data_IF_144218608628
#
_entry.id   IF_144218608628
#
_cell.length_a   1.000
_cell.length_b   1.000
_cell.length_c   1.000
_cell.angle_alpha   90.00
_cell.angle_beta   90.00
_cell.angle_gamma   90.00
#
_symmetry.space_group_name_H-M   'P 1'
#
loop_
_entity.id
_entity.type
_entity.pdbx_description
1 polymer ?
#
# COMPACT_ATOMS: atom_id res chain seq x y z
N UNK A 1 -1.06 5.16 -42.77
CA UNK A 1 -1.64 3.96 -42.02
C UNK A 1 -0.91 4.21 -40.71
N UNK A 2 -1.31 4.59 -39.54
CA UNK A 2 -0.83 4.72 -38.16
C UNK A 2 -1.17 3.44 -37.53
N UNK A 3 -0.46 2.45 -37.11
CA UNK A 3 -0.51 1.66 -36.31
C UNK A 3 -0.72 1.82 -35.07
N UNK A 4 -2.00 1.61 -34.45
CA UNK A 4 -2.81 2.17 -32.91
C UNK A 4 -1.67 0.89 -32.25
N UNK A 5 -0.86 1.76 -31.35
CA UNK A 5 -0.19 0.97 -29.66
C UNK A 5 -1.40 0.10 -29.19
N UNK A 6 -1.40 -1.13 -29.63
CA UNK A 6 -2.23 -2.14 -29.21
C UNK A 6 -2.37 -2.10 -27.54
N UNK A 7 -4.10 -1.84 -27.10
CA UNK A 7 -4.48 -1.68 -25.61
C UNK A 7 -3.81 -2.81 -24.94
N UNK A 8 -3.10 -2.76 -24.35
CA UNK A 8 -2.75 -4.38 -23.75
C UNK A 8 -3.57 -3.92 -22.53
N UNK A 9 -4.86 -5.18 -22.08
CA UNK A 9 -5.24 -4.99 -20.93
C UNK A 9 -4.76 -4.84 -19.61
N UNK A 10 -5.07 -4.18 -18.82
CA UNK A 10 -4.28 -4.13 -17.62
C UNK A 10 -5.07 -5.57 -16.66
N UNK A 11 -4.09 -5.85 -16.28
CA UNK A 11 -4.72 -7.26 -15.34
C UNK A 11 -5.33 -6.80 -14.28
N UNK A 12 -6.73 -6.78 -14.31
CA UNK A 12 -7.87 -6.67 -13.39
C UNK A 12 -7.44 -6.60 -11.93
N UNK A 13 -7.53 -5.67 -10.79
CA UNK A 13 -6.88 -5.91 -9.54
C UNK A 13 -8.10 -6.82 -8.65
N UNK A 14 -7.41 -8.37 -8.47
CA UNK A 14 -8.35 -9.51 -8.06
C UNK A 14 -9.48 -8.97 -6.79
N UNK A 15 -10.94 -9.17 -7.21
CA UNK A 15 -11.61 -8.62 -6.28
C UNK A 15 -11.26 -9.77 -4.78
N UNK A 16 -11.27 -8.68 -4.28
CA UNK A 16 -11.26 -9.87 -2.47
C UNK A 16 -12.46 -10.55 -2.32
N UNK A 17 -12.85 -11.74 -2.31
CA UNK A 17 -14.31 -11.99 -2.63
C UNK A 17 -15.26 -11.89 -1.36
N UNK A 18 -14.31 -11.56 -0.52
CA UNK A 18 -14.94 -11.52 0.79
C UNK A 18 -14.79 -10.29 1.61
N UNK A 19 -14.55 -9.12 1.11
CA UNK A 19 -14.62 -8.12 1.70
C UNK A 19 -15.63 -7.18 1.86
N UNK A 20 -15.17 -6.44 3.35
CA UNK A 20 -16.84 -5.94 4.12
C UNK A 20 -16.68 -4.93 3.16
N UNK A 21 -18.27 -4.40 2.96
CA UNK A 21 -18.64 -2.95 2.33
C UNK A 21 -19.27 -2.07 3.34
N UNK A 22 -18.69 -0.54 2.61
CA UNK A 22 -19.50 0.56 3.51
C UNK A 22 -20.69 0.81 2.99
N UNK A 23 -21.56 0.38 3.54
CA UNK A 23 -23.18 0.33 2.26
C UNK A 23 -23.75 2.21 2.37
N UNK A 24 -22.97 3.32 3.39
CA UNK A 24 -23.11 4.22 3.27
C UNK A 24 -22.33 5.26 2.35
N UNK A 25 -21.07 4.52 2.49
CA UNK A 25 -20.04 5.26 1.17
C UNK A 25 -20.96 5.09 -0.27
N UNK A 26 -21.64 3.85 -0.43
CA UNK A 26 -21.94 3.60 -2.14
C UNK A 26 -23.26 4.21 -1.74
N UNK A 27 -24.14 4.60 -1.53
CA UNK A 27 -25.24 5.67 -1.39
C UNK A 27 -24.45 6.64 -1.65
N UNK A 28 -23.84 7.28 -0.96
CA UNK A 28 -23.46 8.59 -1.17
C UNK A 28 -22.18 8.60 -2.30
N UNK A 29 -21.96 8.19 -2.58
CA UNK A 29 -21.34 8.00 -4.56
C UNK A 29 -22.23 7.78 -5.63
N UNK A 30 -22.89 7.30 -5.46
CA UNK A 30 -24.40 7.07 -6.17
C UNK A 30 -25.07 8.31 -6.19
N UNK A 31 -25.45 8.98 -4.72
CA UNK A 31 -26.25 10.11 -4.54
C UNK A 31 -24.93 11.85 -5.54
N UNK A 32 -23.68 11.40 -5.05
CA UNK A 32 -22.79 12.52 -5.76
C UNK A 32 -22.88 12.01 -7.81
N UNK A 33 -23.11 10.82 -7.86
CA UNK A 33 -23.43 10.53 -9.57
C UNK A 33 -24.70 11.24 -9.83
N UNK A 34 -25.66 10.59 -8.76
CA UNK A 34 -27.21 11.71 -9.58
C UNK A 34 -27.18 13.25 -9.55
N UNK A 35 -26.56 13.82 -8.74
CA UNK A 35 -26.43 15.18 -8.30
C UNK A 35 -25.97 15.71 -9.44
N UNK A 36 -24.33 15.26 -9.79
CA UNK A 36 -23.50 15.54 -10.77
C UNK A 36 -24.35 15.48 -12.53
N UNK A 37 -25.23 14.64 -12.79
CA UNK A 37 -25.95 14.27 -13.83
C UNK A 37 -27.27 15.41 -13.80
N UNK A 38 -27.77 15.66 -12.71
CA UNK A 38 -28.94 16.60 -12.55
C UNK A 38 -28.51 18.29 -12.48
N UNK A 39 -27.21 18.81 -12.88
CA UNK A 39 -26.13 19.82 -12.23
C UNK A 39 -26.73 20.61 -10.82
N UNK A 40 -26.31 19.33 -9.84
CA UNK A 40 -26.59 20.09 -8.76
C UNK A 40 -25.34 19.70 -7.94
N UNK A 41 -25.51 19.79 -6.59
CA UNK A 41 -23.95 20.26 -5.76
C UNK A 41 -23.98 18.79 -5.29
N UNK A 42 -22.98 18.16 -6.15
CA UNK A 42 -22.40 17.01 -5.69
C UNK A 42 -21.25 16.94 -4.31
N UNK A 43 -20.63 18.32 -4.77
CA UNK A 43 -19.76 18.53 -3.28
C UNK A 43 -20.15 17.71 -2.06
N UNK A 44 -21.08 18.08 -1.53
CA UNK A 44 -21.90 17.74 -0.44
C UNK A 44 -21.41 16.06 -0.01
N UNK A 45 -22.77 15.45 -0.99
CA UNK A 45 -22.46 13.91 -0.97
C UNK A 45 -21.06 13.06 -1.14
N UNK A 46 -20.31 13.85 -1.75
CA UNK A 46 -18.41 13.34 -1.68
C UNK A 46 -18.25 13.51 -0.50
N UNK A 47 -17.97 15.14 0.36
CA UNK A 47 -17.87 14.95 1.32
C UNK A 47 -18.45 13.87 2.35
N UNK A 48 -19.91 13.60 2.61
CA UNK A 48 -20.46 12.30 3.57
C UNK A 48 -19.70 11.09 2.83
N UNK A 49 -19.60 10.84 2.10
CA UNK A 49 -18.33 9.52 1.31
C UNK A 49 -17.02 9.45 1.89
N UNK A 50 -16.63 10.84 1.68
CA UNK A 50 -15.10 10.96 2.36
C UNK A 50 -15.00 10.30 4.29
N UNK A 51 -15.99 11.16 4.78
CA UNK A 51 -16.25 10.64 5.94
C UNK A 51 -16.53 9.50 6.68
N UNK A 52 -17.43 8.80 6.09
CA UNK A 52 -17.42 7.45 6.65
C UNK A 52 -16.85 6.82 6.09
N UNK A 53 -16.18 6.32 4.79
CA UNK A 53 -14.67 5.85 4.20
C UNK A 53 -13.62 5.80 5.08
N UNK A 54 -13.54 7.55 5.89
CA UNK A 54 -12.87 7.71 7.13
C UNK A 54 -12.68 6.83 8.14
N UNK A 55 -14.30 6.79 8.62
CA UNK A 55 -14.59 6.43 9.48
C UNK A 55 -14.18 4.71 9.78
N UNK A 56 -14.49 3.99 8.55
CA UNK A 56 -14.25 2.56 8.41
C UNK A 56 -12.68 2.23 8.43
N UNK A 57 -11.88 3.08 8.02
CA UNK A 57 -10.51 3.11 8.09
C UNK A 57 -9.91 2.83 6.45
N UNK A 58 -10.77 3.04 5.39
CA UNK A 58 -10.78 3.50 4.28
C UNK A 58 -9.92 4.49 3.88
N UNK A 59 -8.56 4.91 4.62
CA UNK A 59 -7.93 6.28 3.95
C UNK A 59 -7.16 6.08 2.78
N UNK A 60 -7.22 5.41 2.08
CA UNK A 60 -6.96 5.78 0.47
C UNK A 60 -8.49 6.17 -0.67
N UNK A 61 -9.51 5.35 -0.40
CA UNK A 61 -10.58 6.00 -0.32
C UNK A 61 -10.95 6.97 -0.21
N UNK A 62 -10.86 7.42 1.31
CA UNK A 62 -11.66 8.99 1.71
C UNK A 62 -10.50 10.00 1.39
N UNK A 63 -9.13 9.94 1.07
CA UNK A 63 -8.52 10.92 0.44
C UNK A 63 -9.25 11.09 -1.09
N UNK A 64 -9.17 9.93 -1.65
CA UNK A 64 -9.63 9.89 -3.42
C UNK A 64 -11.12 10.87 -3.04
N UNK A 65 -12.33 10.21 -2.47
CA UNK A 65 -13.25 10.86 -2.85
C UNK A 65 -13.17 12.65 -2.06
N UNK A 66 -12.17 12.79 -1.11
CA UNK A 66 -11.92 14.02 -0.97
C UNK A 66 -11.79 15.33 -1.76
N UNK A 67 -10.75 14.51 -2.90
CA UNK A 67 -10.39 15.16 -3.91
C UNK A 67 -11.22 15.42 -5.19
N UNK A 68 -11.74 14.57 -5.36
CA UNK A 68 -13.42 14.62 -5.96
C UNK A 68 -13.97 15.74 -5.44
N UNK A 69 -14.39 15.47 -4.24
CA UNK A 69 -14.92 17.23 -3.72
C UNK A 69 -14.53 18.32 -4.03
N UNK A 70 -13.19 18.28 -3.41
CA UNK A 70 -12.14 19.37 -4.48
C UNK A 70 -12.19 19.58 -6.01
N UNK A 71 -12.49 19.31 -6.20
CA UNK A 71 -12.43 19.33 -7.90
C UNK A 71 -13.53 19.91 -8.27
N UNK A 72 -15.16 19.16 -7.53
CA UNK A 72 -16.07 19.46 -7.91
C UNK A 72 -16.84 20.42 -8.44
N UNK A 73 -16.46 22.08 -7.85
CA UNK A 73 -16.71 23.28 -8.30
C UNK A 73 -16.40 23.19 -8.94
N UNK A 74 -15.17 23.06 -9.86
CA UNK A 74 -14.12 23.62 -10.80
C UNK A 74 -14.32 23.07 -12.11
N UNK A 75 -15.56 22.00 -12.14
CA UNK A 75 -15.85 20.97 -13.37
C UNK A 75 -17.15 22.00 -14.14
N UNK A 76 -17.40 22.98 -14.21
CA UNK A 76 -18.25 23.92 -15.46
C UNK A 76 -17.80 23.42 -16.83
N UNK A 77 -16.76 22.96 -17.61
CA UNK A 77 -16.73 23.07 -18.53
C UNK A 77 -16.44 22.06 -19.38
N UNK A 78 -17.13 21.20 -20.55
CA UNK A 78 -15.84 20.33 -21.18
C UNK A 78 -14.32 20.33 -21.72
N UNK A 79 -13.53 19.36 -21.43
CA UNK A 79 -13.44 18.05 -21.15
C UNK A 79 -12.91 17.70 -19.79
N UNK A 80 -13.38 18.83 -18.61
CA UNK A 80 -12.95 18.22 -17.46
C UNK A 80 -14.40 17.86 -16.71
N UNK A 81 -15.45 18.33 -17.20
CA UNK A 81 -16.32 17.50 -17.22
C UNK A 81 -17.09 15.87 -17.21
N UNK A 82 -16.26 15.80 -18.48
CA UNK A 82 -16.60 13.99 -18.85
C UNK A 82 -15.14 13.46 -17.71
N UNK A 83 -13.87 13.68 -17.79
CA UNK A 83 -12.93 13.41 -17.00
C UNK A 83 -13.68 12.91 -15.23
N UNK A 84 -13.91 13.78 -14.60
CA UNK A 84 -14.41 14.14 -13.60
C UNK A 84 -15.63 12.95 -13.07
N UNK A 85 -15.99 12.54 -14.24
CA UNK A 85 -17.28 11.67 -14.18
C UNK A 85 -16.71 10.33 -14.32
N UNK A 86 -15.95 9.96 -15.13
CA UNK A 86 -15.25 8.96 -15.35
C UNK A 86 -14.22 8.52 -14.14
N UNK A 87 -13.84 9.44 -13.58
CA UNK A 87 -13.00 9.20 -12.31
C UNK A 87 -13.95 8.77 -11.07
N UNK A 88 -14.93 9.44 -10.99
CA UNK A 88 -15.99 9.19 -10.32
C UNK A 88 -16.85 7.63 -10.34
N UNK A 89 -17.19 7.17 -11.57
CA UNK A 89 -17.45 6.02 -11.76
C UNK A 89 -16.88 5.19 -11.48
N UNK A 90 -15.29 5.00 -11.72
CA UNK A 90 -14.39 4.29 -11.96
C UNK A 90 -13.84 4.14 -10.20
N UNK A 91 -13.96 5.25 -9.83
CA UNK A 91 -13.47 5.20 -7.80
C UNK A 91 -15.09 4.14 -6.96
N UNK A 92 -16.48 4.29 -7.73
CA UNK A 92 -17.51 3.67 -7.35
C UNK A 92 -17.33 2.26 -7.47
N UNK A 93 -16.88 1.96 -9.07
CA UNK A 93 -16.70 0.30 -9.25
C UNK A 93 -15.79 -0.11 -8.08
N UNK A 94 -14.90 0.53 -7.66
CA UNK A 94 -13.60 0.13 -7.16
C UNK A 94 -13.49 0.18 -5.71
N UNK A 95 -14.58 1.05 -4.82
CA UNK A 95 -15.25 0.87 -3.56
C UNK A 95 -15.83 -0.35 -3.55
N UNK A 96 -16.82 -0.71 -4.84
CA UNK A 96 -18.08 -1.89 -4.97
C UNK A 96 -17.61 -2.71 -5.03
N UNK A 97 -16.01 -3.20 -4.98
CA UNK A 97 -15.07 -4.76 -5.17
C UNK A 97 -14.25 -4.27 -3.89
N UNK A 98 -14.90 -3.63 -2.74
CA UNK A 98 -14.33 -4.29 -1.30
C UNK A 98 -12.67 -4.76 -0.93
N UNK A 99 -11.83 -4.45 -2.00
CA UNK A 99 -10.36 -4.68 -1.58
C UNK A 99 -9.60 -2.82 -1.40
N UNK A 100 -9.06 -3.37 -0.34
CA UNK A 100 -8.81 -2.07 0.40
C UNK A 100 -7.15 -1.84 -0.18
N UNK A 101 -6.80 -2.97 -0.56
CA UNK A 101 -5.52 -2.80 -1.56
C UNK A 101 -5.51 -2.19 -3.01
N UNK A 102 -6.70 -2.51 -3.49
CA UNK A 102 -7.13 -1.63 -4.86
C UNK A 102 -7.23 -0.64 -4.55
N UNK A 103 -7.77 0.21 -3.30
CA UNK A 103 -8.00 1.35 -3.45
C UNK A 103 -6.64 2.43 -2.96
N UNK A 104 -5.58 1.39 -2.39
CA UNK A 104 -4.58 2.12 -2.12
C UNK A 104 -3.70 2.70 -3.54
N UNK A 105 -3.66 1.12 -3.95
CA UNK A 105 -2.38 0.89 -4.85
C UNK A 105 -3.06 0.98 -6.49
N UNK A 106 -4.17 0.85 -7.09
CA UNK A 106 -4.91 0.95 -8.51
C UNK A 106 -4.09 2.03 -9.45
N UNK A 107 -3.23 1.80 -10.22
CA UNK A 107 -2.98 2.54 -11.47
C UNK A 107 -3.94 3.58 -11.97
N UNK A 108 -4.96 3.12 -12.19
CA UNK A 108 -6.27 3.84 -12.78
C UNK A 108 -6.86 5.01 -11.48
N UNK A 109 -6.72 4.85 -10.40
CA UNK A 109 -7.56 5.43 -9.62
C UNK A 109 -6.46 6.38 -8.93
N UNK A 110 -4.93 5.94 -9.48
CA UNK A 110 -4.26 6.48 -8.62
C UNK A 110 -3.56 8.43 -10.14
N UNK A 111 -3.87 7.36 -11.48
CA UNK A 111 -3.77 8.13 -12.45
C UNK A 111 -5.16 9.48 -12.43
N UNK A 112 -6.40 8.73 -11.77
CA UNK A 112 -7.52 10.01 -11.89
C UNK A 112 -7.25 11.13 -10.65
N UNK A 113 -6.59 10.53 -10.20
CA UNK A 113 -6.25 11.44 -8.29
C UNK A 113 -5.22 12.73 -8.73
N UNK A 114 -4.04 12.35 -9.53
CA UNK A 114 -3.25 12.78 -10.12
C UNK A 114 -3.96 13.66 -11.15
N UNK A 115 -4.47 13.51 -11.67
CA UNK A 115 -5.08 14.48 -12.90
C UNK A 115 -6.87 15.40 -11.94
N UNK A 116 -6.84 14.98 -11.34
CA UNK A 116 -7.92 16.16 -10.44
C UNK A 116 -6.79 17.15 -9.64
N UNK A 117 -5.76 16.61 -9.01
CA UNK A 117 -5.33 17.28 -8.39
C UNK A 117 -4.51 18.76 -9.01
N UNK A 118 -3.91 18.17 -10.45
CA UNK A 118 -3.56 18.55 -11.22
C UNK A 118 -4.54 20.00 -11.69
N UNK A 119 -5.99 19.42 -11.56
CA UNK A 119 -6.78 20.25 -12.10
C UNK A 119 -7.15 21.54 -10.76
N UNK A 120 -6.73 21.05 -9.75
CA UNK A 120 -7.26 22.19 -8.69
C UNK A 120 -6.02 23.06 -7.99
N UNK A 121 -4.66 22.25 -8.16
CA UNK A 121 -3.21 23.27 -7.99
C UNK A 121 -2.71 24.44 -8.93
N UNK A 122 -2.90 25.63 -8.21
CA UNK A 122 -1.84 26.58 -9.18
C UNK A 122 -0.54 26.25 -9.73
N UNK A 123 0.52 24.68 -9.13
CA UNK A 123 1.33 24.43 -9.74
C UNK A 123 1.17 23.41 -10.27
N UNK A 124 1.37 23.48 -11.12
CA UNK A 124 1.06 22.15 -12.41
C UNK A 124 2.24 21.80 -12.57
N UNK A 125 3.54 21.90 -12.30
CA UNK A 125 4.95 21.03 -11.68
C UNK A 125 4.92 20.20 -10.75
N UNK A 126 4.13 20.58 -9.25
CA UNK A 126 4.07 19.67 -8.27
C UNK A 126 3.49 18.14 -9.14
N UNK A 127 4.78 16.99 -9.49
CA UNK A 127 4.47 16.00 -9.37
C UNK A 127 3.46 15.40 -8.38
N UNK A 128 2.62 14.53 -8.35
CA UNK A 128 2.10 13.60 -6.87
C UNK A 128 2.58 12.41 -6.84
N UNK A 129 3.44 11.85 -5.93
CA UNK A 129 4.00 10.45 -6.16
C UNK A 129 2.70 9.57 -5.84
N UNK A 130 3.01 8.20 -5.55
CA UNK A 130 1.81 7.19 -5.52
C UNK A 130 1.97 6.86 -3.66
N UNK A 131 2.54 7.36 -3.16
CA UNK A 131 2.80 7.04 -2.27
C UNK A 131 1.79 7.94 -0.85
N UNK A 132 1.50 9.48 -1.58
CA UNK A 132 0.31 10.00 -1.17
C UNK A 132 -0.89 9.07 -0.89
N UNK A 133 -1.33 8.23 -1.82
CA UNK A 133 -2.41 7.30 -1.39
C UNK A 133 -2.57 6.02 -1.09
N UNK A 134 -1.13 5.26 -1.65
CA UNK A 134 -1.15 3.82 -1.17
C UNK A 134 -0.62 3.79 -0.04
N UNK A 135 0.21 5.12 1.05
CA UNK A 135 1.08 4.89 2.16
C UNK A 135 0.32 5.70 2.73
N UNK A 136 -1.02 6.51 2.84
CA UNK A 136 -1.88 6.86 4.13
C UNK A 136 -2.02 6.35 4.64
N UNK A 137 -1.73 6.59 6.23
CA UNK A 137 -2.38 6.53 7.63
C UNK A 137 -0.81 5.35 8.23
N UNK A 138 0.11 5.13 7.14
CA UNK A 138 1.09 4.10 7.47
C UNK A 138 2.65 4.80 7.72
N UNK A 139 2.89 3.93 9.11
CA UNK A 139 4.30 4.63 9.13
C UNK A 139 5.53 4.09 8.54
N UNK A 140 6.41 4.84 7.88
CA UNK A 140 7.59 4.56 7.35
C UNK A 140 8.86 4.82 7.96
N UNK A 141 9.86 3.73 8.53
CA UNK A 141 10.83 3.91 9.00
C UNK A 141 12.20 3.92 7.91
N UNK A 142 12.95 5.24 8.45
CA UNK A 142 14.29 5.47 7.64
C UNK A 142 15.02 4.78 7.16
N UNK A 143 15.53 4.98 5.91
CA UNK A 143 16.56 3.58 5.11
C UNK A 143 18.05 4.28 5.40
N UNK A 144 18.28 3.77 5.85
CA UNK A 144 20.13 3.70 6.01
C UNK A 144 20.78 3.68 5.01
N UNK A 145 22.57 4.28 4.69
CA UNK A 145 22.85 4.45 3.78
C UNK A 145 24.40 4.06 4.42
N UNK A 146 25.24 3.18 4.14
CA UNK A 146 26.49 2.63 4.92
C UNK A 146 27.76 3.92 4.41
N UNK A 147 28.72 3.91 5.41
CA UNK A 147 29.93 4.55 4.97
C UNK A 147 30.23 3.72 3.36
N UNK A 148 30.48 4.57 2.61
CA UNK A 148 31.52 4.18 1.27
C UNK A 148 32.80 4.72 1.16
N UNK A 149 33.49 3.85 0.96
CA UNK A 149 34.72 4.43 0.54
C UNK A 149 35.18 4.55 -0.59
N UNK A 150 35.43 6.00 -1.24
CA UNK A 150 35.96 6.64 -1.76
C UNK A 150 35.78 6.01 -3.36
N UNK A 151 37.02 5.36 -3.34
CA UNK A 151 37.63 4.27 -4.38
C UNK A 151 36.32 3.97 -5.15
N UNK A 152 35.19 3.08 -4.15
CA UNK A 152 34.18 2.14 -4.45
C UNK A 152 33.13 2.97 -5.40
N UNK A 153 32.81 4.11 -4.08
CA UNK A 153 31.56 5.15 -4.54
C UNK A 153 32.08 5.83 -6.08
N UNK A 154 33.29 5.69 -6.59
CA UNK A 154 33.33 6.51 -7.65
C UNK A 154 32.98 5.24 -8.71
N UNK A 155 33.58 4.04 -8.72
CA UNK A 155 33.51 3.12 -9.63
C UNK A 155 32.01 2.65 -9.66
N UNK A 156 31.47 2.40 -8.42
CA UNK A 156 30.05 2.06 -8.79
C UNK A 156 28.98 2.83 -9.09
N UNK A 157 29.59 4.64 -9.13
CA UNK A 157 28.87 5.69 -9.45
C UNK A 157 29.33 5.68 -11.20
N UNK A 158 30.09 5.56 -11.55
CA UNK A 158 30.60 5.56 -13.29
C UNK A 158 30.00 4.07 -13.86
N UNK A 159 29.80 3.09 -13.38
CA UNK A 159 29.01 1.82 -13.50
C UNK A 159 27.79 2.23 -14.05
N UNK A 160 27.35 2.61 -12.89
CA UNK A 160 25.76 3.06 -12.61
C UNK A 160 25.48 4.12 -13.82
N UNK A 161 25.98 4.86 -14.11
CA UNK A 161 25.74 6.53 -14.87
C UNK A 161 25.49 5.28 -16.56
N UNK A 162 27.17 5.00 -16.43
CA UNK A 162 27.13 4.27 -18.00
C UNK A 162 26.04 3.37 -18.12
N UNK A 163 25.29 2.49 -16.86
CA UNK A 163 24.57 1.73 -17.12
C UNK A 163 22.79 2.43 -17.88
N UNK A 164 22.68 3.26 -16.75
CA UNK A 164 21.38 4.40 -17.04
C UNK A 164 21.46 5.33 -17.68
N UNK A 165 22.50 5.67 -19.22
CA UNK A 165 22.82 6.10 -20.33
C UNK A 165 22.04 5.38 -20.92
N UNK A 166 22.39 3.70 -20.86
CA UNK A 166 21.99 2.83 -22.13
C UNK A 166 20.20 3.01 -21.55
N UNK A 167 20.25 2.39 -20.88
CA UNK A 167 18.48 2.74 -20.17
C UNK A 167 17.65 3.92 -21.15
N UNK A 168 18.40 4.60 -20.92
CA UNK A 168 17.61 5.92 -21.06
C UNK A 168 17.73 6.84 -22.94
N UNK A 169 18.84 6.04 -23.27
CA UNK A 169 19.09 6.27 -24.81
C UNK A 169 17.98 4.99 -25.78
N UNK A 170 18.08 4.15 -25.23
CA UNK A 170 16.84 2.84 -25.77
C UNK A 170 15.30 3.52 -25.58
N UNK A 171 14.80 3.84 -26.71
CA UNK A 171 13.92 4.26 -27.65
C UNK A 171 12.70 2.55 -27.27
N UNK A 172 13.06 1.53 -27.62
CA UNK A 172 11.85 0.68 -27.13
C UNK A 172 13.02 -0.60 -26.61
N UNK A 173 12.23 -0.98 -25.43
CA UNK A 173 12.84 -2.14 -24.80
C UNK A 173 14.05 -1.98 -24.10
N UNK A 174 13.75 -1.51 -22.94
CA UNK A 174 15.36 -1.60 -22.10
C UNK A 174 16.35 -2.60 -22.14
N UNK A 175 17.46 -2.15 -22.67
CA UNK A 175 18.65 -3.36 -22.94
C UNK A 175 18.83 -4.36 -21.20
N UNK A 176 18.48 -5.23 -21.54
CA UNK A 176 19.04 -6.58 -19.97
C UNK A 176 20.36 -6.72 -19.88
N UNK A 177 21.29 -5.75 -20.50
CA UNK A 177 22.18 -5.62 -19.96
C UNK A 177 22.32 -4.99 -19.44
N UNK A 178 22.31 -3.76 -19.54
CA UNK A 178 22.04 -2.44 -18.69
C UNK A 178 21.82 -2.35 -17.23
N UNK A 179 20.07 -2.89 -17.46
CA UNK A 179 19.80 -3.46 -16.35
C UNK A 179 20.15 -4.51 -15.36
N UNK A 180 20.69 -5.61 -15.96
CA UNK A 180 21.62 -6.30 -15.16
C UNK A 180 22.69 -5.69 -14.47
N UNK A 181 23.16 -5.27 -15.12
CA UNK A 181 24.43 -3.80 -14.53
C UNK A 181 24.51 -3.00 -13.40
N UNK A 182 23.12 -2.40 -13.73
CA UNK A 182 22.33 -1.86 -12.89
C UNK A 182 21.70 -1.98 -11.31
N UNK A 183 21.04 -3.49 -11.66
CA UNK A 183 20.45 -4.31 -10.62
C UNK A 183 22.15 -4.96 -9.55
N UNK A 184 22.95 -5.30 -10.23
CA UNK A 184 24.70 -5.23 -10.01
C UNK A 184 25.04 -4.71 -9.62
N UNK A 185 25.10 -3.86 -9.41
CA UNK A 185 25.41 -2.45 -8.83
C UNK A 185 24.88 -1.88 -7.66
N UNK A 186 23.73 -2.05 -7.73
CA UNK A 186 22.46 -1.70 -6.47
C UNK A 186 23.04 -3.08 -5.44
N UNK A 187 22.65 -4.06 -6.00
CA UNK A 187 23.39 -5.57 -5.36
C UNK A 187 24.75 -4.95 -4.46
N UNK A 188 25.47 -4.41 -5.20
CA UNK A 188 26.92 -4.19 -4.25
C UNK A 188 26.77 -3.38 -3.37
N UNK A 189 26.22 -2.21 -3.93
CA UNK A 189 25.91 -0.73 -2.84
C UNK A 189 25.44 -1.49 -1.50
N UNK A 190 24.65 -2.63 -1.60
CA UNK A 190 23.77 -2.68 -0.15
C UNK A 190 24.86 -3.51 0.69
N UNK A 191 24.39 -3.52 1.96
CA UNK A 191 25.50 -4.40 3.14
C UNK A 191 24.67 -5.09 3.70
N UNK A 192 23.40 -5.39 3.43
CA UNK A 192 22.56 -6.70 4.33
C UNK A 192 21.97 -6.05 5.70
N UNK A 193 22.51 -4.76 6.01
CA UNK A 193 21.15 -4.39 7.23
C UNK A 193 20.19 -4.13 7.20
N UNK A 194 19.13 -4.44 8.27
CA UNK A 194 17.57 -4.51 7.60
C UNK A 194 17.67 -2.63 7.70
N UNK A 195 16.75 -1.94 6.35
CA UNK A 195 16.23 -0.99 6.07
C UNK A 195 17.84 -0.20 5.77
N UNK A 196 18.02 -0.95 5.09
CA UNK A 196 19.50 -0.95 3.89
C UNK A 196 18.40 -0.13 2.50
N UNK A 197 18.58 0.99 2.37
CA UNK A 197 17.39 1.69 1.20
C UNK A 197 18.23 0.98 -0.36
N UNK A 198 19.63 0.35 -0.35
CA UNK A 198 20.21 -0.11 -1.54
C UNK A 198 19.42 -1.32 -1.69
N UNK A 199 18.99 -2.38 -0.71
CA UNK A 199 18.08 -3.60 -0.32
C UNK A 199 17.16 -2.74 -1.09
N UNK A 200 16.48 -2.21 -0.41
CA UNK A 200 15.27 -2.02 -0.94
C UNK A 200 14.94 -0.82 -2.65
N UNK A 201 15.68 -0.26 -2.96
CA UNK A 201 15.99 -0.18 -4.49
C UNK A 201 16.39 -1.01 -5.42
N UNK A 202 17.15 -2.08 -5.20
CA UNK A 202 17.15 -3.31 -5.92
C UNK A 202 15.97 -4.06 -5.69
N UNK A 203 15.19 -4.48 -4.77
CA UNK A 203 14.14 -5.16 -4.84
C UNK A 203 13.23 -4.35 -5.49
N UNK A 204 12.68 -2.72 -5.40
CA UNK A 204 11.98 -2.14 -6.56
C UNK A 204 12.75 -2.15 -8.00
N UNK A 205 13.49 -2.10 -8.28
CA UNK A 205 14.29 -2.65 -9.69
C UNK A 205 13.90 -3.64 -9.94
N UNK A 206 13.90 -4.91 -9.53
CA UNK A 206 13.67 -6.23 -10.18
C UNK A 206 12.07 -6.24 -10.35
N UNK A 207 10.90 -5.60 -9.26
CA UNK A 207 9.64 -5.75 -9.75
C UNK A 207 8.96 -4.89 -10.49
N UNK A 208 9.86 -3.32 -10.55
CA UNK A 208 9.36 -2.38 -11.99
C UNK A 208 9.92 -3.30 -13.17
N UNK A 209 10.91 -3.82 -13.68
CA UNK A 209 11.73 -4.81 -14.31
C UNK A 209 10.60 -5.58 -14.60
N UNK A 210 9.86 -6.52 -13.84
CA UNK A 210 9.70 -8.06 -13.96
C UNK A 210 8.10 -7.38 -14.48
N UNK A 211 7.08 -6.29 -14.14
CA UNK A 211 6.14 -5.70 -14.83
C UNK A 211 6.44 -4.62 -15.68
N UNK A 212 7.50 -4.52 -16.09
CA UNK A 212 7.75 -3.27 -17.19
C UNK A 212 7.18 -2.13 -17.20
N UNK A 213 7.25 -1.53 -15.94
CA UNK A 213 6.57 -0.28 -15.48
C UNK A 213 7.27 1.21 -16.14
N UNK A 214 6.31 1.85 -16.18
CA UNK A 214 6.15 3.28 -17.21
C UNK A 214 7.34 3.94 -15.66
N UNK A 215 6.97 3.75 -14.41
CA UNK A 215 8.36 4.51 -13.84
C UNK A 215 9.71 4.40 -13.90
N UNK A 216 9.94 2.88 -14.38
CA UNK A 216 11.65 2.19 -14.15
C UNK A 216 12.19 3.47 -14.17
N UNK A 217 12.26 4.15 -15.67
CA UNK A 217 13.34 5.34 -16.62
C UNK A 217 13.27 6.09 -15.03
N UNK A 218 12.22 6.87 -14.45
CA UNK A 218 12.12 7.64 -13.64
C UNK A 218 12.91 7.65 -12.54
N UNK A 219 12.06 5.86 -11.60
CA UNK A 219 12.95 5.50 -10.62
C UNK A 219 14.69 5.82 -10.58
N UNK A 220 14.86 4.63 -12.02
CA UNK A 220 16.62 5.22 -11.86
C UNK A 220 17.27 6.04 -12.05
N UNK A 221 16.70 7.33 -12.96
CA UNK A 221 16.98 8.58 -12.65
C UNK A 221 17.46 9.29 -11.14
N UNK A 222 16.30 9.21 -10.55
CA UNK A 222 16.12 9.80 -9.10
C UNK A 222 17.43 8.78 -8.22
N UNK A 223 17.61 7.45 -8.54
CA UNK A 223 18.31 6.61 -7.37
C UNK A 223 19.91 7.32 -7.99
N UNK A 224 20.31 7.47 -9.20
CA UNK A 224 21.25 8.47 -9.38
C UNK A 224 21.84 9.24 -8.32
N UNK A 225 20.59 10.21 -8.31
CA UNK A 225 20.91 11.18 -7.82
C UNK A 225 21.32 10.97 -6.25
N UNK A 226 20.31 10.19 -5.40
CA UNK A 226 20.69 9.71 -4.06
C UNK A 226 22.25 9.21 -4.40
N UNK A 227 22.40 8.26 -5.62
CA UNK A 227 23.70 7.63 -5.22
C UNK A 227 24.91 8.80 -5.46
N UNK A 228 24.61 9.56 -6.45
CA UNK A 228 25.76 11.41 -5.77
C UNK A 228 26.00 11.71 -4.81
N UNK A 229 24.42 12.04 -4.16
CA UNK A 229 24.16 12.17 -2.64
C UNK A 229 25.19 11.09 -1.26
N UNK A 230 25.01 10.19 -1.47
CA UNK A 230 25.34 9.10 -0.69
C UNK A 230 26.93 9.43 -1.12
N UNK A 231 27.74 9.04 -2.21
CA UNK A 231 29.36 9.07 -2.85
C UNK A 231 29.68 10.67 -1.87
N UNK A 232 29.16 11.76 -1.40
CA UNK A 232 29.23 12.61 -1.13
C UNK A 232 29.07 12.79 0.91
N UNK A 233 28.86 11.57 1.33
CA UNK A 233 28.67 11.16 2.40
C UNK A 233 27.26 11.25 2.76
N UNK A 234 26.11 11.25 2.92
CA UNK A 234 24.92 10.82 3.17
C UNK A 234 24.87 9.61 3.61
N UNK A 235 24.12 9.31 5.11
CA UNK A 235 24.35 8.27 5.47
C UNK A 235 22.83 7.89 5.83
N UNK A 236 21.10 8.60 5.43
CA UNK A 236 20.20 8.47 5.31
C UNK A 236 19.09 8.74 3.89
N UNK A 237 18.48 7.79 3.94
CA UNK A 237 17.78 8.60 2.11
C UNK A 237 16.65 9.37 2.47
N UNK A 238 16.55 10.58 1.67
CA UNK A 238 14.94 11.20 1.83
C UNK A 238 14.02 10.44 2.16
N UNK A 239 13.27 11.01 3.13
CA UNK A 239 11.92 9.90 3.61
C UNK A 239 10.70 9.94 2.68
N UNK A 240 10.21 11.24 1.91
CA UNK A 240 9.63 11.05 0.82
C UNK A 240 10.32 10.50 -0.70
N UNK A 241 11.83 9.81 -0.71
CA UNK A 241 12.43 8.86 -1.24
C UNK A 241 11.57 7.41 -1.01
N UNK A 242 12.33 7.21 0.15
CA UNK A 242 12.35 5.97 0.71
C UNK A 242 10.34 5.56 0.32
N UNK A 243 9.43 6.18 0.69
CA UNK A 243 8.19 6.36 0.51
C UNK A 243 7.66 6.09 -0.61
N UNK A 244 8.19 6.79 -1.91
CA UNK A 244 7.97 6.41 -3.15
C UNK A 244 8.35 4.87 -3.63
N UNK A 245 9.67 4.72 -3.35
CA UNK A 245 10.23 3.74 -3.89
C UNK A 245 9.62 2.36 -3.24
N UNK A 246 9.06 2.06 -1.94
CA UNK A 246 8.31 1.17 -1.12
C UNK A 246 6.72 1.43 -1.78
N UNK A 247 6.20 3.01 -2.20
CA UNK A 247 4.56 2.75 -2.58
C UNK A 247 5.14 1.56 -4.59
N UNK A 248 5.91 2.67 -4.98
CA UNK A 248 6.39 1.43 -6.10
C UNK A 248 6.68 -0.25 -6.44
N UNK A 249 7.49 -0.53 -5.17
CA UNK A 249 7.39 -1.94 -4.60
C UNK A 249 6.30 -2.83 -4.53
N UNK A 250 5.38 -2.11 -3.47
CA UNK A 250 4.04 -2.62 -2.83
C UNK A 250 3.16 -2.65 -3.97
N UNK A 251 2.83 -2.07 -4.52
CA UNK A 251 2.01 -1.80 -5.45
C UNK A 251 1.49 -2.67 -6.70
N UNK A 252 2.35 -3.69 -7.10
CA UNK A 252 1.88 -4.91 -7.87
C UNK A 252 1.51 -6.22 -7.13
N UNK A 253 2.40 -5.88 -5.69
CA UNK A 253 2.45 -7.12 -4.51
C UNK A 253 0.52 -7.02 -3.96
N UNK A 254 0.53 -5.75 -3.99
CA UNK A 254 -0.93 -5.42 -3.15
C UNK A 254 -2.00 -5.67 -3.92
N UNK A 255 -1.79 -5.45 -5.06
CA UNK A 255 -2.81 -5.99 -6.14
C UNK A 255 -3.10 -7.34 -6.90
N UNK A 256 -1.90 -8.02 -6.84
CA UNK A 256 -1.91 -9.36 -7.35
C UNK A 256 -1.24 -10.66 -6.36
N UNK A 257 -0.86 -9.99 -4.79
CA UNK A 257 -0.34 -10.73 -4.07
C UNK A 257 1.16 -11.29 -4.68
N UNK A 258 2.03 -12.28 -3.69
CA UNK A 258 2.89 -13.12 -3.92
C UNK A 258 2.72 -14.41 -4.19
N UNK A 259 4.23 -14.67 -5.24
CA UNK A 259 3.90 -16.22 -5.19
C UNK A 259 5.43 -16.53 -4.27
N UNK A 260 5.53 -17.86 -4.14
CA UNK A 260 6.58 -18.37 -2.94
C UNK A 260 8.17 -17.72 -3.57
N UNK A 261 8.29 -17.50 -5.27
CA UNK A 261 10.05 -16.99 -5.66
C UNK A 261 9.92 -15.55 -5.08
N UNK A 262 8.59 -14.97 -4.25
CA UNK A 262 8.62 -13.74 -3.76
C UNK A 262 8.87 -13.25 -2.60
N UNK A 263 9.64 -14.15 -1.90
CA UNK A 263 9.70 -13.90 -0.79
C UNK A 263 10.99 -13.43 0.05
N UNK A 264 11.57 -13.30 -0.68
CA UNK A 264 12.40 -11.90 -0.70
C UNK A 264 12.53 -10.39 -0.63
N UNK A 265 11.14 -10.02 -1.70
CA UNK A 265 10.47 -8.84 -1.74
C UNK A 265 9.43 -8.79 -0.66
N UNK A 266 8.51 -9.71 -0.34
CA UNK A 266 7.97 -9.80 0.63
C UNK A 266 8.36 -9.62 1.96
N UNK A 267 10.02 -10.05 1.99
CA UNK A 267 10.71 -9.69 3.65
C UNK A 267 11.00 -8.34 3.48
N UNK A 268 11.46 -7.55 2.15
CA UNK A 268 11.86 -6.17 2.50
C UNK A 268 10.60 -5.84 2.65
N UNK A 269 8.97 -5.69 2.26
CA UNK A 269 7.93 -5.34 2.81
C UNK A 269 7.58 -5.29 3.96
N UNK A 270 7.74 -5.92 4.51
CA UNK A 270 7.62 -6.70 5.99
C UNK A 270 8.78 -5.75 7.16
N UNK A 271 9.89 -5.99 6.39
CA UNK A 271 10.57 -4.67 7.49
C UNK A 271 10.11 -3.38 7.31
N UNK A 272 9.16 -2.72 6.12
CA UNK A 272 8.62 -1.55 6.29
C UNK A 272 7.45 -1.44 6.47
N UNK A 273 6.57 -2.79 7.11
CA UNK A 273 5.23 -2.68 7.64
C UNK A 273 4.17 -2.88 6.45
N UNK A 274 4.29 -3.32 5.52
CA UNK A 274 3.48 -3.17 4.29
C UNK A 274 3.61 -4.94 3.89
N UNK A 275 2.44 -5.37 4.11
CA UNK A 275 1.71 -7.04 3.59
C UNK A 275 1.10 -6.97 2.40
N UNK A 276 1.43 -8.40 2.18
CA UNK A 276 0.51 -9.05 0.83
C UNK A 276 -0.20 -10.03 1.22
N UNK A 277 -0.88 -10.44 0.20
CA UNK A 277 -2.03 -11.82 -0.06
C UNK A 277 -0.66 -12.59 -0.74
N UNK A 278 -0.76 -14.08 -0.23
CA UNK A 278 0.17 -15.03 -0.95
C UNK A 278 -0.86 -15.62 -1.87
N UNK A 279 -0.46 -16.35 -2.99
CA UNK A 279 -1.34 -17.27 -3.66
C UNK A 279 -0.34 -18.26 -3.59
N UNK A 280 -1.36 -19.22 -3.86
CA UNK A 280 -1.05 -20.47 -3.98
C UNK A 280 -1.09 -21.10 -5.41
N UNK A 281 -1.48 -20.11 -6.16
CA UNK A 281 -1.92 -20.72 -8.04
C UNK A 281 -0.69 -20.26 -8.72
N UNK A 282 0.25 -20.81 -8.70
CA UNK A 282 2.09 -20.60 -9.38
C UNK A 282 1.72 -20.97 -10.97
N UNK A 283 0.60 -20.78 -11.61
CA UNK A 283 0.53 -20.10 -12.88
C UNK A 283 -0.84 -19.85 -13.82
N UNK A 284 -0.54 -19.24 -14.57
CA UNK A 284 -2.12 -17.83 -15.06
C UNK A 284 -3.29 -18.88 -15.46
N UNK A 285 -3.08 -19.99 -15.81
CA UNK A 285 -3.94 -21.10 -15.88
C UNK A 285 -4.59 -21.67 -14.52
N UNK A 286 -4.12 -21.74 -13.54
CA UNK A 286 -4.64 -21.80 -11.68
C UNK A 286 -5.14 -20.67 -11.61
N UNK A 287 -4.45 -19.23 -11.97
CA UNK A 287 -5.51 -18.25 -11.96
C UNK A 287 -6.49 -17.75 -12.28
N UNK A 288 -6.76 -18.01 -13.67
CA UNK A 288 -8.11 -17.80 -14.04
C UNK A 288 -8.98 -19.07 -13.48
N UNK A 289 -8.73 -20.13 -12.67
CA UNK A 289 -9.37 -21.32 -12.34
C UNK A 289 -9.78 -20.97 -10.81
N UNK A 290 -8.87 -20.34 -10.12
CA UNK A 290 -9.26 -20.01 -8.50
C UNK A 290 -10.42 -18.58 -9.12
N UNK A 291 -10.25 -17.58 -9.57
CA UNK A 291 -10.88 -16.73 -10.09
C UNK A 291 -12.62 -17.03 -10.36
N UNK A 292 -12.12 -18.10 -11.35
CA UNK A 292 -13.50 -18.94 -11.87
C UNK A 292 -14.35 -19.11 -10.55
N UNK A 293 -13.50 -20.11 -9.45
CA UNK A 293 -14.04 -20.54 -8.36
C UNK A 293 -14.47 -19.60 -7.12
N UNK A 294 -13.39 -18.00 -7.53
CA UNK A 294 -13.78 -17.17 -6.22
C UNK A 294 -15.21 -16.67 -6.49
N UNK A 295 -15.02 -16.34 -7.98
CA UNK A 295 -16.64 -15.42 -8.37
C UNK A 295 -17.41 -16.45 -8.30
N UNK A 296 -17.86 -17.47 -8.41
CA UNK A 296 -18.96 -18.50 -8.11
C UNK A 296 -19.16 -18.21 -6.86
N UNK A 297 -18.40 -18.50 -6.06
CA UNK A 297 -18.26 -18.79 -4.09
C UNK A 297 -18.77 -17.25 -4.07
N UNK A 298 -18.24 -16.32 -4.37
CA UNK A 298 -18.66 -14.92 -4.16
C UNK A 298 -20.32 -15.50 -4.29
N UNK A 299 -21.20 -15.58 -5.74
CA UNK A 299 -22.48 -15.39 -5.78
C UNK A 299 -22.90 -15.79 -5.17
N UNK A 300 -22.49 -17.46 -5.03
CA UNK A 300 -23.15 -18.22 -3.95
C UNK A 300 -23.39 -17.95 -2.30
N UNK A 301 -21.89 -16.95 -1.97
CA UNK A 301 -21.74 -16.60 -0.70
C UNK A 301 -22.67 -15.40 -0.13
N UNK A 302 -22.86 -14.38 -1.71
CA UNK A 302 -23.78 -13.19 -1.58
C UNK A 302 -25.43 -13.40 -1.74
N UNK A 303 -25.50 -14.22 -2.00
CA UNK A 303 -26.91 -14.86 -2.24
C UNK A 303 -27.29 -15.80 -0.84
N UNK A 304 -26.84 -16.24 -0.47
CA UNK A 304 -27.09 -17.15 0.87
C UNK A 304 -26.79 -17.02 2.29
N UNK A 305 -25.34 -16.66 2.10
CA UNK A 305 -24.61 -16.34 3.57
C UNK A 305 -25.01 -14.86 4.21
N UNK A 306 -25.49 -15.21 5.85
CA UNK A 306 -25.27 -14.12 6.64
C UNK A 306 -24.55 -12.83 6.36
N UNK A 307 -24.91 -11.66 6.49
CA UNK A 307 -23.94 -10.97 6.21
C UNK A 307 -24.21 -10.17 8.11
N UNK A 308 -23.01 -9.82 8.85
CA UNK A 308 -22.98 -9.14 10.29
C UNK A 308 -22.44 -7.73 9.74
N UNK A 309 -22.97 -7.05 10.67
CA UNK A 309 -22.99 -5.11 10.87
C UNK A 309 -21.62 -5.04 11.74
N UNK A 310 -20.74 -4.68 11.51
CA UNK A 310 -19.30 -4.15 12.50
C UNK A 310 -19.07 -2.43 12.42
N UNK A 311 -20.08 -1.73 12.80
CA UNK A 311 -20.34 -0.55 12.86
C UNK A 311 -20.84 -0.05 11.57
N UNK A 312 -19.36 1.04 10.73
CA UNK A 312 -19.86 1.62 9.88
C UNK A 312 -19.80 -0.27 8.62
N UNK A 313 -19.19 -0.95 8.62
CA UNK A 313 -18.89 -1.86 7.99
C UNK A 313 -20.04 -3.22 7.50
N UNK A 314 -20.30 -3.81 6.67
CA UNK A 314 -20.99 -5.21 6.65
C UNK A 314 -20.39 -5.77 6.25
N UNK A 315 -20.31 -7.23 6.48
CA UNK A 315 -19.28 -8.41 6.51
C UNK A 315 -19.76 -9.66 6.09
N UNK A 316 -19.07 -10.39 5.26
CA UNK A 316 -19.59 -11.49 5.02
C UNK A 316 -19.00 -12.87 6.08
N UNK A 317 -20.15 -13.71 6.72
CA UNK A 317 -20.43 -14.51 7.83
C UNK A 317 -18.92 -14.97 7.50
N UNK A 318 -18.49 -16.25 6.34
CA UNK A 318 -17.65 -16.47 6.86
C UNK A 318 -16.31 -16.24 6.77
N UNK A 319 -16.09 -14.87 6.02
CA UNK A 319 -14.54 -14.38 5.81
C UNK A 319 -14.87 -13.84 7.76
N UNK A 320 -15.88 -13.65 7.96
CA UNK A 320 -15.52 -12.95 9.84
C UNK A 320 -15.01 -14.13 10.51
N UNK A 321 -15.54 -15.59 10.07
CA UNK A 321 -15.03 -16.45 10.82
C UNK A 321 -13.82 -17.01 10.61
N UNK A 322 -13.13 -16.91 9.55
CA UNK A 322 -12.03 -17.07 8.99
C UNK A 322 -11.06 -15.89 9.77
N UNK A 323 -11.48 -14.64 9.96
CA UNK A 323 -10.85 -13.50 10.52
C UNK A 323 -10.51 -13.88 12.08
N UNK A 324 -11.71 -14.36 12.95
CA UNK A 324 -11.25 -15.21 14.13
C UNK A 324 -10.86 -16.01 14.34
N UNK A 325 -10.12 -17.18 13.44
CA UNK A 325 -9.49 -18.03 13.59
C UNK A 325 -8.29 -17.51 13.66
N UNK A 326 -7.93 -16.63 13.17
CA UNK A 326 -6.96 -15.82 12.72
C UNK A 326 -5.92 -15.41 13.80
N UNK A 327 -7.23 -14.20 14.16
CA UNK A 327 -7.28 -13.21 15.95
C UNK A 327 -7.02 -13.83 16.39
N UNK A 328 -7.52 -15.27 16.96
CA UNK A 328 -7.43 -16.01 18.29
C UNK A 328 -5.69 -16.91 18.08
N UNK A 329 -5.38 -17.39 16.96
CA UNK A 329 -4.22 -17.68 16.86
C UNK A 329 -3.18 -16.91 17.32
N UNK A 330 -3.66 -15.30 16.75
CA UNK A 330 -2.34 -14.44 16.59
C UNK A 330 -2.54 -13.49 18.18
N UNK A 331 -3.10 -13.88 19.46
CA UNK A 331 -3.76 -13.07 20.15
C UNK A 331 -2.70 -13.57 21.34
N UNK A 332 -2.08 -14.57 21.08
CA UNK A 332 -1.02 -14.62 22.58
C UNK A 332 0.58 -14.39 22.20
N UNK A 333 0.64 -14.35 20.81
CA UNK A 333 2.41 -13.64 20.69
C UNK A 333 1.99 -12.17 20.50
N UNK A 334 0.72 -11.51 20.14
CA UNK A 334 0.79 -10.23 20.60
C UNK A 334 0.38 -9.77 21.87
N UNK A 335 0.61 -10.74 23.42
CA UNK A 335 1.08 -10.53 24.26
C UNK A 335 1.80 -10.36 24.87
N UNK A 336 3.46 -10.57 24.31
CA UNK A 336 4.35 -10.83 24.24
C UNK A 336 4.54 -8.98 25.01
N UNK A 337 5.36 -9.01 26.14
CA UNK A 337 5.56 -8.03 27.28
C UNK A 337 7.20 -7.14 26.42
N UNK A 338 7.10 -6.32 25.74
CA UNK A 338 8.00 -5.56 24.78
C UNK A 338 9.31 -5.36 25.26
N UNK A 339 9.24 -5.18 26.53
CA UNK A 339 10.13 -5.13 27.43
C UNK A 339 10.93 -6.44 27.77
N UNK A 340 10.71 -7.37 27.58
CA UNK A 340 10.97 -9.16 28.15
C UNK A 340 11.19 -9.67 27.06
N UNK A 341 10.64 -9.38 26.02
CA UNK A 341 10.60 -10.04 24.85
C UNK A 341 12.25 -10.12 23.79
N UNK A 342 12.53 -11.57 23.74
CA UNK A 342 13.63 -11.32 22.75
C UNK A 342 13.49 -11.41 21.47
N UNK A 343 14.76 -11.81 20.83
CA UNK A 343 14.05 -11.32 19.13
C UNK A 343 12.97 -12.29 18.54
N UNK A 344 13.73 -13.73 19.27
CA UNK A 344 12.95 -14.59 18.38
C UNK A 344 10.57 -14.31 18.47
N UNK A 345 10.58 -14.12 20.23
CA UNK A 345 9.42 -13.89 20.31
C UNK A 345 8.78 -12.30 19.48
N UNK A 346 9.83 -11.30 19.22
CA UNK A 346 9.57 -10.25 18.58
C UNK A 346 9.58 -10.78 17.13
N UNK A 347 10.21 -12.34 16.15
CA UNK A 347 9.23 -12.43 15.15
C UNK A 347 8.31 -12.66 15.46
N UNK A 348 7.80 -13.62 16.23
CA UNK A 348 6.79 -14.40 15.75
C UNK A 348 5.52 -13.26 16.36
N UNK A 349 5.35 -12.56 16.96
CA UNK A 349 4.85 -10.87 17.56
C UNK A 349 4.18 -10.33 16.30
N UNK A 350 5.67 -10.13 15.40
CA UNK A 350 5.85 -9.53 14.13
C UNK A 350 5.35 -9.93 13.06
N UNK A 351 5.10 -11.69 12.99
CA UNK A 351 4.25 -12.10 12.10
C UNK A 351 3.04 -12.23 12.36
N UNK A 352 2.37 -12.52 13.96
CA UNK A 352 0.93 -12.21 14.22
C UNK A 352 0.30 -10.45 13.81
N UNK A 353 1.10 -9.92 14.30
CA UNK A 353 0.83 -8.61 13.75
C UNK A 353 0.54 -8.31 12.23
N UNK A 354 1.10 -9.25 11.27
CA UNK A 354 1.07 -9.37 9.97
C UNK A 354 -0.09 -9.80 9.21
N UNK A 355 -0.54 -11.20 10.20
CA UNK A 355 -1.43 -11.88 10.15
C UNK A 355 -2.25 -11.57 10.13
N UNK A 356 -2.60 -10.60 11.41
CA UNK A 356 -4.00 -10.30 11.58
C UNK A 356 -4.07 -8.40 11.14
N UNK A 357 -3.24 -7.96 10.23
CA UNK A 357 -3.21 -7.03 9.18
C UNK A 357 -3.52 -6.90 7.67
N UNK A 358 -3.14 -8.42 7.70
CA UNK A 358 -3.53 -9.04 6.18
C UNK A 358 -5.13 -9.42 6.17
N UNK A 359 -5.47 -10.38 7.62
CA UNK A 359 -6.79 -10.37 7.43
C UNK A 359 -8.27 -9.26 8.10
N UNK A 360 -7.71 -8.53 8.30
CA UNK A 360 -8.51 -7.36 9.06
C UNK A 360 -8.40 -6.40 7.59
N UNK A 361 -7.59 -6.28 6.55
CA UNK A 361 -7.72 -6.09 5.48
C UNK A 361 -8.59 -6.15 4.44
N UNK A 362 -8.14 -7.89 4.02
CA UNK A 362 -9.71 -8.59 3.41
C UNK A 362 -10.48 -8.71 4.01
N UNK A 363 -10.55 -8.33 5.01
CA UNK A 363 -11.93 -8.34 6.11
C UNK A 363 -12.84 -6.98 6.12
N UNK A 364 -12.21 -5.62 5.45
CA UNK A 364 -12.52 -4.14 5.52
C UNK A 364 -12.28 -3.44 6.63
N UNK A 365 -11.72 -4.05 7.86
CA UNK A 365 -11.52 -3.44 8.70
C UNK A 365 -10.43 -2.14 9.04
N UNK A 366 -9.93 -1.41 8.13
CA UNK A 366 -9.01 -0.54 7.81
C UNK A 366 -8.25 0.04 9.24
N UNK A 367 -9.28 0.40 10.17
CA UNK A 367 -8.66 0.98 11.19
C UNK A 367 -7.48 -0.42 12.09
N UNK A 368 -8.64 -1.20 11.90
CA UNK A 368 -7.12 -2.47 12.67
C UNK A 368 -6.08 -2.92 12.11
N UNK A 369 -6.67 -3.18 10.42
CA UNK A 369 -5.39 -3.70 9.35
C UNK A 369 -4.11 -2.22 9.55
N UNK A 370 -4.60 -1.09 9.85
CA UNK A 370 -3.32 -0.33 9.93
C UNK A 370 -2.72 0.28 11.29
N UNK A 371 -3.16 -0.34 12.78
CA UNK A 371 -2.64 -0.64 13.87
C UNK A 371 -1.78 -1.71 13.92
N UNK A 372 -2.70 -2.77 13.30
CA UNK A 372 -2.03 -4.30 13.52
C UNK A 372 -0.57 -4.10 12.28
N UNK A 373 -0.44 -3.85 11.13
CA UNK A 373 0.55 -3.69 10.10
C UNK A 373 1.77 -2.53 11.31
N UNK A 374 1.47 -1.85 11.69
CA UNK A 374 2.33 -0.54 12.11
C UNK A 374 2.56 -1.26 13.74
N UNK A 375 1.70 -1.92 14.35
CA UNK A 375 2.08 -2.67 15.56
C UNK A 375 3.60 -4.04 15.01
N UNK A 376 2.97 -4.70 14.20
CA UNK A 376 3.76 -5.92 13.37
C UNK A 376 5.18 -4.80 12.85
N UNK A 377 5.30 -3.56 12.31
CA UNK A 377 6.26 -2.92 12.15
C UNK A 377 7.61 -2.68 13.19
N UNK A 378 6.84 -2.24 14.30
CA UNK A 378 7.50 -2.26 15.97
C UNK A 378 8.21 -3.36 16.43
N UNK A 379 7.14 -4.67 16.50
CA UNK A 379 7.69 -5.90 16.70
C UNK A 379 9.27 -6.38 15.90
N UNK A 380 8.80 -6.13 14.30
CA UNK A 380 9.84 -6.39 13.84
C UNK A 380 10.89 -5.67 13.65
N UNK A 381 11.61 -4.17 14.24
CA UNK A 381 12.40 -3.51 14.66
C UNK A 381 13.49 -4.15 15.83
N UNK A 382 12.39 -4.31 16.97
CA UNK A 382 12.80 -4.80 18.15
C UNK A 382 13.17 -6.58 17.28
N UNK A 383 12.85 -7.47 16.56
CA UNK A 383 13.39 -8.46 16.07
C UNK A 383 14.65 -8.32 15.18
N UNK A 384 14.96 -6.68 14.94
CA UNK A 384 16.15 -6.65 14.20
C UNK A 384 17.22 -6.22 14.99
N UNK A 385 16.61 -5.71 16.38
CA UNK A 385 17.69 -5.08 17.68
C UNK A 385 17.52 -3.77 17.07
N UNK A 386 16.48 -2.92 16.41
CA UNK A 386 16.52 -1.76 16.33
C UNK A 386 15.12 -1.11 17.46
N UNK A 387 16.03 -0.14 18.45
CA UNK A 387 14.86 0.39 19.19
C UNK A 387 14.13 1.12 19.10
N UNK A 388 12.81 1.51 19.53
CA UNK A 388 12.08 2.51 19.18
C UNK A 388 12.63 3.62 20.14
N UNK A 389 12.16 5.14 19.63
CA UNK A 389 12.51 6.20 20.43
C UNK A 389 12.19 6.30 22.04
N UNK A 390 12.60 7.07 22.89
CA UNK A 390 11.66 7.30 24.01
C UNK A 390 11.18 6.38 24.25
N UNK A 391 10.18 7.16 24.92
CA UNK A 391 8.56 5.94 25.86
C UNK A 391 7.99 5.17 24.82
N UNK A 392 8.79 4.33 23.66
CA UNK A 392 8.53 3.98 22.44
C UNK A 392 7.80 2.49 23.12
N UNK A 393 8.44 2.04 24.07
CA UNK A 393 7.98 0.56 24.57
C UNK A 393 6.88 0.82 25.27
N UNK A 394 6.38 1.93 25.91
CA UNK A 394 4.90 1.57 26.52
C UNK A 394 3.88 2.09 25.06
N UNK A 395 4.39 2.96 24.28
CA UNK A 395 3.52 2.51 23.35
C UNK A 395 3.42 1.69 22.70
N UNK A 396 3.90 0.97 22.56
CA UNK A 396 3.82 -0.38 21.84
C UNK A 396 3.03 -1.12 22.51
N UNK A 397 3.03 -1.38 23.79
CA UNK A 397 2.40 -1.96 24.88
C UNK A 397 0.97 -1.43 24.61
N UNK A 398 0.74 -0.80 24.87
CA UNK A 398 -0.70 0.02 24.92
C UNK A 398 -1.06 0.34 23.31
N UNK A 399 -0.95 0.13 22.18
CA UNK A 399 -1.23 -0.27 21.30
C UNK A 399 -1.23 -1.54 20.72
N UNK A 400 -0.60 -2.68 21.58
CA UNK A 400 -1.03 -3.96 21.40
C UNK A 400 -2.18 -4.45 22.55
N UNK A 401 -2.38 -3.78 23.42
CA UNK A 401 -3.66 -4.04 24.80
C UNK A 401 -4.70 -3.27 23.69
N UNK A 402 -4.92 -2.35 23.07
CA UNK A 402 -5.68 -1.74 22.13
C UNK A 402 -6.02 -2.78 21.16
N UNK A 403 -5.19 -3.07 20.48
CA UNK A 403 -5.51 -4.28 19.45
C UNK A 403 -6.10 -5.38 19.62
N UNK A 404 -5.63 -5.99 20.86
CA UNK A 404 -6.18 -7.03 21.40
C UNK A 404 -7.17 -7.12 21.81
N UNK A 405 -7.95 -5.69 22.75
CA UNK A 405 -9.10 -5.51 22.81
C UNK A 405 -10.06 -5.24 21.92
N UNK A 406 -9.70 -4.85 20.34
CA UNK A 406 -10.76 -4.46 19.33
C UNK A 406 -10.34 -5.80 18.88
N UNK A 407 -9.82 -6.77 19.08
CA UNK A 407 -10.17 -8.14 18.49
C UNK A 407 -10.96 -8.89 19.22
N UNK A 408 -11.08 -8.48 20.17
CA UNK A 408 -12.04 -8.99 21.33
C UNK A 408 -13.30 -8.71 21.20
N UNK A 409 -13.70 -7.18 21.00
CA UNK A 409 -15.02 -6.51 20.57
C UNK A 409 -15.36 -7.15 19.18
N UNK A 410 -14.43 -7.18 18.16
CA UNK A 410 -14.45 -7.60 17.00
C UNK A 410 -15.60 -9.38 17.36
N UNK A 411 -15.17 -9.96 17.75
CA UNK A 411 -15.27 -11.26 18.49
C UNK A 411 -16.92 -11.25 18.66
N UNK A 412 -16.82 -10.57 19.62
CA UNK A 412 -18.32 -10.27 20.26
C UNK A 412 -19.18 -9.60 19.26
N UNK A 413 -19.38 -9.73 18.13
CA UNK A 413 -19.90 -8.73 17.32
C UNK A 413 -20.02 -7.48 17.39
N UNK A 414 -19.08 -6.22 18.48
CA UNK A 414 -19.39 -5.24 18.18
C UNK A 414 -18.21 -4.72 17.68
N UNK A 415 -18.52 -3.31 17.01
CA UNK A 415 -17.83 -2.32 16.22
C UNK A 415 -16.43 -2.16 17.19
N UNK A 416 -15.50 -2.29 16.41
CA UNK A 416 -13.88 -1.83 16.70
C UNK A 416 -14.25 -0.83 17.06
N UNK A 417 -13.24 -0.21 17.99
CA UNK A 417 -12.95 1.05 18.60
C UNK A 417 -12.26 1.92 17.41
N UNK A 418 -12.33 3.69 17.31
CA UNK A 418 -11.21 4.24 16.62
C UNK A 418 -9.73 3.85 17.20
N UNK A 419 -8.65 3.55 16.53
CA UNK A 419 -7.43 3.03 16.31
C UNK A 419 -7.01 3.94 15.91
N UNK A 420 -7.37 5.01 15.05
CA UNK A 420 -6.20 6.56 14.91
C UNK A 420 -5.33 6.91 15.48
N UNK A 421 -5.50 7.19 16.87
CA UNK A 421 -4.71 7.75 17.33
C UNK A 421 -3.33 6.60 18.30
N UNK A 422 -3.71 5.70 18.79
CA UNK A 422 -2.77 4.63 18.81
C UNK A 422 -1.83 4.66 17.64
N UNK A 423 -2.55 4.38 16.04
CA UNK A 423 -1.67 4.12 15.09
C UNK A 423 -0.89 5.15 15.12
N UNK A 424 -0.80 6.08 15.14
CA UNK A 424 -0.44 7.48 14.99
C UNK A 424 0.69 8.05 16.27
N UNK A 425 0.44 7.69 17.22
CA UNK A 425 1.26 7.80 18.48
C UNK A 425 2.40 6.82 18.06
N UNK A 426 1.84 5.16 17.83
CA UNK A 426 3.10 4.40 17.41
C UNK A 426 4.11 4.64 16.32
N UNK A 427 3.39 5.18 15.15
CA UNK A 427 4.08 5.63 13.68
C UNK A 427 4.97 6.66 14.53
N UNK A 428 4.71 7.17 14.87
CA UNK A 428 5.82 8.73 15.74
C UNK A 428 6.45 8.18 16.26
N UNK A 429 6.49 7.13 17.39
CA UNK A 429 7.50 6.56 18.03
C UNK A 429 8.38 5.68 17.31
N UNK A 430 8.30 5.23 15.75
CA UNK A 430 8.78 5.01 14.51
C UNK A 430 9.86 5.39 13.96
N UNK A 431 9.04 6.94 14.31
CA UNK A 431 10.11 7.88 13.35
C UNK A 431 9.01 8.93 11.99
N UNK A 432 8.08 8.35 12.32
CA UNK A 432 7.29 9.33 11.58
C UNK A 432 7.27 10.34 11.63
N UNK A 433 7.72 11.58 10.40
CA UNK A 433 7.76 12.81 10.52
C UNK A 433 6.97 13.10 9.69
#
# INVERSE_FOLDING_TARGET
>A
MTSDPANVPHPDALPNPRGGAVRSADAWLAAAADAFERRDDAATPLSAAAAVLAEAGWLPAARFAGQLTAAAPLVVAEPAGAAWRVALDDFRTAVGRHNLRELACSPVLFGHFRALRTQGAADLRANVPLDVLALVGRAVPAATLRALPDAFATRARARYERALLGVLRAPHGTPDAALDELDATLAALADGAPYDYWRLAAACLRALRASAAPELKRFLARTNLLLGEHAQGRRSAPPEFVRETLALLWRDFALFGAAAEDVAFVDVLHDYGLTVDWHVAGTPASEALWEADAARAEQDAVATAPTRTLGVVTVNAHAYEDFLQTADASMADLAADPVAADAGAAWRASAAGYRVGTAACALGLGHTALLADTLGLAWRRAAHGVRLAGGGLDVQRRASDMLRAALLKIAAGVAPPDLTAASEALGTALGRT
#
